data_IF_721594216215
#
_entry.id   IF_721594216215
#
_cell.length_a   1.000
_cell.length_b   1.000
_cell.length_c   1.000
_cell.angle_alpha   90.00
_cell.angle_beta   90.00
_cell.angle_gamma   90.00
#
_symmetry.space_group_name_H-M   'P 1'
#
loop_
_entity.id
_entity.type
_entity.pdbx_description
1 polymer ?
#
# COMPACT_ATOMS: atom_id res chain seq x y z
N UNK A 1 37.10 28.22 -26.08
CA UNK A 1 36.09 26.98 -27.10
C UNK A 1 36.54 26.12 -26.03
N UNK A 2 36.35 25.71 -24.97
CA UNK A 2 35.82 24.64 -23.70
C UNK A 2 34.70 23.56 -24.38
N UNK A 3 35.44 22.33 -24.14
CA UNK A 3 34.91 20.72 -24.63
C UNK A 3 33.57 20.69 -24.21
N UNK A 4 32.45 20.23 -25.24
CA UNK A 4 31.29 19.80 -24.95
C UNK A 4 31.22 18.39 -24.08
N UNK A 5 31.81 18.08 -22.92
CA UNK A 5 31.32 17.13 -22.34
C UNK A 5 29.86 16.77 -22.38
N UNK A 6 30.00 15.13 -23.19
CA UNK A 6 29.02 14.89 -23.55
C UNK A 6 28.04 13.96 -22.25
N UNK A 7 26.97 15.14 -21.65
CA UNK A 7 26.15 14.82 -20.66
C UNK A 7 25.25 13.12 -20.83
N UNK A 8 25.82 12.14 -20.56
CA UNK A 8 25.13 10.89 -20.66
C UNK A 8 23.59 11.19 -20.00
N UNK A 9 22.46 10.55 -20.73
CA UNK A 9 21.14 10.58 -20.60
C UNK A 9 21.17 9.59 -19.80
N UNK A 10 20.47 10.66 -18.56
CA UNK A 10 19.83 10.01 -17.26
C UNK A 10 18.68 9.61 -17.55
N UNK A 11 18.48 8.09 -17.51
CA UNK A 11 17.70 7.34 -18.46
C UNK A 11 18.21 5.93 -18.39
N UNK A 12 19.33 5.92 -18.29
CA UNK A 12 19.55 4.18 -18.73
C UNK A 12 19.37 3.25 -17.15
N UNK A 13 18.54 3.05 -16.57
CA UNK A 13 18.27 1.97 -15.23
C UNK A 13 19.44 1.42 -14.41
N UNK A 14 19.26 1.22 -13.47
CA UNK A 14 19.89 0.17 -12.24
C UNK A 14 20.07 -1.23 -13.40
N UNK A 15 20.82 -1.28 -14.71
CA UNK A 15 21.14 -2.18 -15.42
C UNK A 15 21.44 -3.42 -14.51
N UNK A 16 21.24 -4.71 -14.41
CA UNK A 16 21.94 -5.78 -13.42
C UNK A 16 23.52 -5.47 -13.31
N UNK A 17 24.47 -4.75 -13.93
CA UNK A 17 25.38 -4.66 -13.42
C UNK A 17 25.77 -3.73 -13.03
N UNK A 18 24.71 -2.81 -12.45
CA UNK A 18 25.45 -1.68 -11.74
C UNK A 18 25.01 -1.84 -10.08
N UNK A 19 24.20 -2.52 -10.00
CA UNK A 19 23.93 -2.68 -8.32
C UNK A 19 23.49 -4.60 -8.21
N UNK A 20 23.80 -5.45 -8.36
CA UNK A 20 23.85 -6.59 -8.19
C UNK A 20 22.54 -7.28 -7.01
N UNK A 21 23.45 -6.88 -5.59
CA UNK A 21 22.98 -7.12 -4.59
C UNK A 21 21.47 -6.05 -4.01
N UNK A 22 20.99 -5.03 -4.80
CA UNK A 22 19.97 -4.55 -4.84
C UNK A 22 19.08 -4.94 -5.55
N UNK A 23 19.43 -5.56 -6.76
CA UNK A 23 18.09 -5.91 -7.76
C UNK A 23 17.50 -7.40 -7.09
N UNK A 24 19.12 -8.01 -6.82
CA UNK A 24 18.52 -9.50 -6.13
C UNK A 24 17.19 -8.90 -4.60
N UNK A 25 17.96 -8.56 -3.88
CA UNK A 25 17.01 -7.93 -2.93
C UNK A 25 15.83 -7.54 -3.26
N UNK A 26 14.73 -6.49 -4.20
CA UNK A 26 14.29 -5.83 -4.43
C UNK A 26 13.48 -7.66 -5.09
N UNK A 27 13.81 -8.26 -6.27
CA UNK A 27 13.19 -9.47 -6.60
C UNK A 27 12.92 -10.49 -5.64
N UNK A 28 13.53 -10.62 -4.20
CA UNK A 28 13.30 -11.61 -3.31
C UNK A 28 12.08 -10.69 -2.69
N UNK A 29 11.79 -9.26 -2.04
CA UNK A 29 10.62 -8.58 -1.85
C UNK A 29 9.54 -8.76 -2.45
N UNK A 30 9.59 -8.95 -3.82
CA UNK A 30 8.45 -8.73 -4.60
C UNK A 30 8.22 -10.41 -4.81
N UNK A 31 8.66 -11.02 -5.01
CA UNK A 31 8.55 -12.77 -4.54
C UNK A 31 7.34 -12.71 -3.17
N UNK A 32 8.27 -12.54 -2.22
CA UNK A 32 8.04 -12.48 -0.62
C UNK A 32 6.54 -11.58 -0.35
N UNK A 33 6.39 -10.74 -1.54
CA UNK A 33 5.13 -9.89 -1.68
C UNK A 33 3.86 -10.81 -1.79
N UNK A 34 4.30 -11.65 -2.89
CA UNK A 34 3.37 -12.23 -3.85
C UNK A 34 2.81 -13.77 -3.18
N UNK A 35 4.02 -14.29 -2.67
CA UNK A 35 3.49 -15.73 -2.15
C UNK A 35 2.87 -15.44 -0.73
N UNK A 36 3.51 -13.94 0.14
CA UNK A 36 2.49 -13.98 1.49
C UNK A 36 1.28 -13.26 1.17
N UNK A 37 1.20 -12.48 0.70
CA UNK A 37 -0.47 -11.83 0.07
C UNK A 37 -1.38 -13.01 -0.25
N UNK A 38 -1.12 -13.72 -1.27
CA UNK A 38 -1.84 -15.12 -1.84
C UNK A 38 -2.46 -15.93 -0.81
N UNK A 39 -1.13 -16.08 0.03
CA UNK A 39 -1.40 -17.09 1.34
C UNK A 39 -2.32 -16.30 2.12
N UNK A 40 -2.06 -15.07 2.37
CA UNK A 40 -3.33 -14.36 3.09
C UNK A 40 -4.66 -14.61 2.53
N UNK A 41 -4.85 -13.92 1.47
CA UNK A 41 -6.16 -14.39 0.36
C UNK A 41 -6.23 -15.74 0.38
N UNK A 42 -5.83 -16.74 0.57
CA UNK A 42 -6.50 -18.02 0.47
C UNK A 42 -6.72 -18.02 1.88
N UNK A 43 -6.02 -18.16 2.95
CA UNK A 43 -5.74 -18.96 3.87
C UNK A 43 -7.67 -18.35 4.82
N UNK A 44 -7.67 -16.61 4.58
CA UNK A 44 -8.55 -16.11 5.35
C UNK A 44 -9.99 -16.13 4.75
N UNK A 45 -9.40 -16.39 3.15
CA UNK A 45 -10.82 -16.34 2.17
C UNK A 45 -11.62 -17.55 2.23
N UNK A 46 -10.58 -19.09 2.82
CA UNK A 46 -11.12 -20.47 3.37
C UNK A 46 -11.60 -20.24 4.11
N UNK A 47 -11.31 -19.48 5.37
CA UNK A 47 -11.84 -19.47 6.63
C UNK A 47 -12.95 -18.34 6.88
N UNK A 48 -13.23 -17.59 5.88
CA UNK A 48 -14.59 -16.99 5.83
C UNK A 48 -15.66 -17.73 5.18
N UNK A 49 -15.52 -18.32 4.34
CA UNK A 49 -16.35 -19.25 3.40
C UNK A 49 -16.45 -20.67 4.18
N UNK A 50 -16.03 -20.89 5.32
CA UNK A 50 -16.31 -22.03 6.06
C UNK A 50 -17.16 -21.83 7.46
N UNK A 51 -16.80 -20.62 7.45
CA UNK A 51 -17.77 -20.20 9.11
C UNK A 51 -18.15 -18.85 8.96
N UNK A 52 -19.23 -18.89 8.00
CA UNK A 52 -19.90 -17.58 7.45
C UNK A 52 -20.45 -16.90 8.91
N UNK A 53 -20.62 -17.73 10.72
CA UNK A 53 -21.52 -17.36 11.21
C UNK A 53 -20.43 -16.76 12.31
N UNK A 54 -19.04 -16.77 11.99
CA UNK A 54 -17.40 -16.41 12.00
C UNK A 54 -16.62 -15.14 11.41
N UNK A 55 -17.06 -14.93 10.51
CA UNK A 55 -16.28 -14.03 9.55
C UNK A 55 -16.44 -12.62 10.22
N UNK A 56 -15.50 -12.16 10.78
CA UNK A 56 -15.16 -10.66 11.27
C UNK A 56 -15.14 -9.66 10.45
N UNK A 57 -15.80 -8.73 10.70
CA UNK A 57 -15.42 -7.65 9.67
C UNK A 57 -14.20 -7.20 9.18
N UNK A 58 -13.49 -6.87 10.31
CA UNK A 58 -11.81 -7.17 9.86
C UNK A 58 -11.51 -7.77 8.90
N UNK A 59 -11.67 -9.02 8.44
CA UNK A 59 -10.59 -10.47 7.79
C UNK A 59 -11.03 -9.81 6.31
N UNK A 60 -12.50 -9.57 6.39
CA UNK A 60 -13.05 -8.92 4.81
C UNK A 60 -12.36 -8.16 4.35
N UNK A 61 -11.50 -6.87 5.42
CA UNK A 61 -10.98 -5.82 4.93
C UNK A 61 -9.53 -6.26 4.99
N UNK A 62 -8.71 -7.03 5.83
CA UNK A 62 -7.39 -7.80 5.48
C UNK A 62 -7.35 -8.11 4.22
N UNK A 63 -8.58 -9.40 3.67
CA UNK A 63 -9.04 -10.30 2.47
C UNK A 63 -8.46 -8.67 1.50
N UNK A 64 -9.34 -7.53 1.17
CA UNK A 64 -9.06 -6.75 0.41
C UNK A 64 -7.60 -6.09 0.35
N UNK A 65 -7.17 -5.79 1.39
CA UNK A 65 -6.04 -4.77 1.51
C UNK A 65 -4.99 -6.23 0.68
N UNK A 66 -4.88 -7.44 1.10
CA UNK A 66 -4.42 -8.05 0.74
C UNK A 66 -4.19 -8.93 -0.95
N UNK A 67 -5.05 -8.61 -1.34
CA UNK A 67 -5.86 -7.94 -2.91
C UNK A 67 -4.93 -7.14 -3.50
N UNK A 68 -5.13 -5.75 -2.65
CA UNK A 68 -4.95 -4.69 -3.29
C UNK A 68 -3.53 -4.65 -3.43
N UNK A 69 -2.26 -5.12 -2.60
CA UNK A 69 -0.69 -5.88 -2.45
C UNK A 69 -0.40 -6.82 -3.36
N UNK A 70 -1.38 -7.92 -3.81
CA UNK A 70 -0.89 -9.05 -4.39
C UNK A 70 -1.28 -8.33 -5.57
N UNK A 71 -2.32 -7.81 -5.87
CA UNK A 71 -2.32 -7.15 -7.52
C UNK A 71 -1.30 -6.30 -7.70
N UNK A 72 -1.29 -5.04 -7.16
CA UNK A 72 0.38 -3.91 -7.49
C UNK A 72 1.58 -5.23 -7.47
N UNK A 73 1.84 -6.33 -6.62
CA UNK A 73 2.99 -6.85 -6.92
C UNK A 73 3.20 -7.64 -8.43
N UNK A 74 1.75 -7.98 -8.81
CA UNK A 74 1.73 -9.18 -10.12
C UNK A 74 1.60 -8.17 -11.71
N UNK A 75 0.84 -6.60 -11.72
CA UNK A 75 0.81 -5.67 -12.37
C UNK A 75 1.70 -5.02 -12.63
N UNK A 76 2.29 -4.36 -11.37
CA UNK A 76 3.86 -3.32 -11.30
C UNK A 76 4.76 -4.02 -11.21
N UNK A 77 4.86 -4.52 -9.83
CA UNK A 77 6.28 -5.02 -9.42
C UNK A 77 6.68 -5.97 -10.48
N UNK A 78 6.06 -6.93 -11.08
CA UNK A 78 6.79 -7.73 -11.89
C UNK A 78 7.13 -7.16 -13.03
N UNK A 79 6.47 -6.32 -13.68
CA UNK A 79 6.91 -5.62 -14.88
C UNK A 79 8.35 -4.83 -15.01
N UNK A 80 8.17 -4.07 -13.52
CA UNK A 80 9.63 -3.48 -13.60
C UNK A 80 10.62 -4.59 -13.01
N UNK A 81 10.64 -5.63 -12.37
CA UNK A 81 11.71 -6.32 -12.46
C UNK A 81 11.94 -7.08 -13.80
N UNK A 82 10.85 -7.50 -14.42
CA UNK A 82 11.25 -7.72 -16.16
C UNK A 82 12.09 -6.65 -16.32
N UNK A 83 11.54 -5.31 -16.23
CA UNK A 83 12.53 -4.24 -16.80
C UNK A 83 14.03 -3.98 -16.59
N UNK A 84 14.14 -4.23 -14.91
CA UNK A 84 14.83 -4.33 -14.43
C UNK A 84 16.31 -5.10 -15.23
N UNK A 85 15.64 -6.64 -15.12
CA UNK A 85 16.44 -7.49 -15.54
C UNK A 85 17.24 -7.70 -17.12
N UNK A 86 16.68 -6.42 -17.90
CA UNK A 86 17.11 -5.64 -19.71
C UNK A 86 16.28 -6.21 -20.37
N UNK A 87 14.88 -6.78 -19.86
CA UNK A 87 14.14 -7.43 -21.05
C UNK A 87 13.48 -6.07 -21.51
N UNK A 88 13.60 -5.99 -22.70
CA UNK A 88 12.82 -4.63 -23.30
C UNK A 88 11.51 -4.85 -23.79
N UNK A 89 10.60 -5.04 -22.73
CA UNK A 89 9.10 -4.54 -22.95
C UNK A 89 8.92 -3.29 -23.90
N UNK A 90 8.88 -3.83 -24.94
CA UNK A 90 7.99 -3.07 -26.34
C UNK A 90 6.41 -3.01 -26.16
N UNK A 91 6.21 -2.36 -25.49
CA UNK A 91 4.84 -1.67 -24.70
C UNK A 91 4.82 -0.51 -25.89
N UNK A 92 3.23 -1.36 -26.39
CA UNK A 92 2.78 -0.50 -27.89
C UNK A 92 1.99 0.90 -26.77
N UNK A 93 1.67 2.16 -27.78
CA UNK A 93 0.80 2.71 -27.17
C UNK A 93 -0.41 2.69 -26.42
N UNK A 94 -1.20 1.50 -27.01
CA UNK A 94 -2.40 1.16 -26.00
C UNK A 94 -1.77 0.57 -24.27
N UNK A 95 -0.92 -0.38 -24.69
CA UNK A 95 -0.01 -1.25 -23.88
C UNK A 95 0.24 0.16 -22.62
N UNK A 96 0.65 1.05 -23.07
CA UNK A 96 1.29 2.22 -22.09
C UNK A 96 -0.09 2.95 -21.13
N UNK A 97 -1.13 2.96 -22.04
CA UNK A 97 -2.76 3.46 -21.56
C UNK A 97 -2.94 3.01 -20.50
N UNK A 98 -3.24 1.41 -20.83
CA UNK A 98 -3.32 0.76 -19.92
C UNK A 98 -2.60 0.33 -18.66
N UNK A 99 -1.45 0.60 -18.86
CA UNK A 99 -0.87 0.26 -17.74
C UNK A 99 -0.63 1.14 -16.97
N UNK A 100 -0.81 2.51 -17.35
CA UNK A 100 -0.69 3.63 -16.36
C UNK A 100 -2.14 3.70 -15.64
N UNK A 101 -3.00 3.27 -16.32
CA UNK A 101 -4.62 3.34 -15.54
C UNK A 101 -4.31 2.46 -14.46
N UNK A 102 -3.83 1.29 -15.02
CA UNK A 102 -3.64 0.31 -13.99
C UNK A 102 -2.97 0.07 -12.82
N UNK A 103 -1.82 1.49 -12.99
CA UNK A 103 -0.77 1.50 -11.92
C UNK A 103 -1.91 2.36 -11.30
N UNK A 104 -1.91 4.02 -11.68
CA UNK A 104 -3.01 4.38 -10.67
C UNK A 104 -3.60 4.47 -10.08
N UNK A 105 -5.16 3.22 -10.67
CA UNK A 105 -6.20 2.36 -10.19
C UNK A 105 -5.44 1.74 -8.64
N UNK A 106 -4.73 0.80 -9.04
CA UNK A 106 -4.27 -0.19 -7.44
C UNK A 106 -3.78 0.36 -7.04
N UNK A 107 -2.74 1.33 -7.39
CA UNK A 107 -2.00 2.44 -6.34
C UNK A 107 -3.03 2.93 -5.40
N UNK A 108 -3.82 3.81 -5.58
CA UNK A 108 -4.98 4.62 -5.09
C UNK A 108 -5.60 3.66 -4.26
N UNK A 109 -6.31 2.65 -4.67
CA UNK A 109 -7.28 1.43 -4.00
C UNK A 109 -6.29 0.82 -2.85
N UNK A 110 -5.34 0.82 -3.07
CA UNK A 110 -4.37 0.50 -1.85
C UNK A 110 -4.21 1.33 -1.02
N UNK A 111 -3.99 2.79 -1.49
CA UNK A 111 -3.91 3.73 0.10
C UNK A 111 -5.47 4.14 0.62
N UNK A 112 -6.83 3.98 -0.09
CA UNK A 112 -7.71 4.28 0.07
C UNK A 112 -8.91 2.83 1.11
N UNK A 113 -8.06 1.64 0.93
CA UNK A 113 -8.36 0.43 1.46
C UNK A 113 -7.33 0.44 2.86
N UNK A 114 -6.57 0.94 3.06
CA UNK A 114 -5.45 0.74 4.33
C UNK A 114 -6.13 2.12 4.87
N UNK A 115 -6.60 3.34 4.29
CA UNK A 115 -7.35 4.41 5.12
C UNK A 115 -8.82 3.58 5.85
N UNK A 116 -9.36 2.90 4.94
CA UNK A 116 -10.69 2.53 5.18
C UNK A 116 -10.55 1.55 6.57
N UNK A 117 -9.58 0.55 6.81
CA UNK A 117 -8.94 -0.59 7.68
C UNK A 117 -8.65 0.33 9.04
N UNK A 118 -7.83 1.60 9.04
CA UNK A 118 -7.51 2.36 9.90
C UNK A 118 -8.64 3.13 10.63
N UNK A 119 -9.35 3.48 9.75
CA UNK A 119 -10.67 4.16 10.30
C UNK A 119 -11.54 3.17 11.30
N UNK A 120 -12.14 2.15 10.45
CA UNK A 120 -12.47 0.61 10.95
C UNK A 120 -12.31 0.51 12.19
N UNK A 121 -10.90 -0.06 12.40
CA UNK A 121 -10.39 -0.40 13.20
C UNK A 121 -10.83 0.59 15.08
N UNK A 122 -9.87 1.85 14.06
CA UNK A 122 -10.59 3.24 15.27
C UNK A 122 -11.97 3.19 16.09
N UNK A 123 -12.70 2.87 14.98
CA UNK A 123 -14.23 3.02 15.38
C UNK A 123 -14.49 2.06 16.28
N UNK A 124 -14.42 0.66 15.31
CA UNK A 124 -13.86 -1.14 16.45
C UNK A 124 -13.51 -0.72 17.63
N UNK A 125 -12.47 0.12 18.49
CA UNK A 125 -12.23 0.20 19.37
C UNK A 125 -13.00 1.06 20.37
N UNK A 126 -13.38 2.20 19.35
CA UNK A 126 -14.13 2.86 20.52
C UNK A 126 -15.07 2.79 20.73
N UNK A 127 -15.84 1.79 20.39
CA UNK A 127 -16.77 0.67 20.47
C UNK A 127 -17.01 -0.16 21.98
N UNK A 128 -15.88 -0.73 21.97
CA UNK A 128 -15.03 -1.78 22.73
C UNK A 128 -14.52 -1.24 24.07
N UNK A 129 -14.04 0.08 23.81
CA UNK A 129 -13.86 0.86 25.41
C UNK A 129 -15.08 1.47 25.77
N UNK A 130 -15.20 1.20 27.31
CA UNK A 130 -17.03 1.07 28.03
C UNK A 130 -17.21 2.96 28.45
N UNK A 131 -17.81 3.09 28.56
CA UNK A 131 -19.83 2.90 28.43
C UNK A 131 -20.19 4.50 27.83
N UNK A 132 -19.46 5.33 27.23
CA UNK A 132 -19.94 6.28 27.13
C UNK A 132 -21.44 6.25 26.10
N UNK A 133 -22.72 6.00 26.80
CA UNK A 133 -23.77 6.43 25.56
C UNK A 133 -24.52 4.73 24.93
N UNK A 134 -24.76 4.07 25.60
CA UNK A 134 -25.96 3.17 24.80
C UNK A 134 -26.14 3.12 23.03
N UNK A 135 -25.09 3.36 22.60
CA UNK A 135 -25.04 2.92 21.06
C UNK A 135 -24.58 1.41 21.44
N UNK A 136 -26.07 1.06 21.37
CA UNK A 136 -25.90 -1.35 21.07
C UNK A 136 -26.41 -0.46 19.45
N UNK A 137 -25.30 0.15 18.26
CA UNK A 137 -25.71 0.23 17.11
C UNK A 137 -25.13 -1.28 16.68
N UNK A 138 -26.12 -1.60 15.65
CA UNK A 138 -25.89 -3.16 15.05
C UNK A 138 -24.69 -3.08 14.19
N UNK A 139 -24.08 -4.00 14.63
CA UNK A 139 -22.69 -4.74 13.76
C UNK A 139 -23.38 -4.58 12.46
N UNK A 140 -21.90 -3.42 11.95
CA UNK A 140 -22.51 -3.01 10.40
C UNK A 140 -22.95 -4.64 9.80
N UNK A 141 -23.87 -4.17 8.81
CA UNK A 141 -24.33 -5.53 8.20
C UNK A 141 -22.91 -5.91 7.03
N UNK A 142 -22.14 -7.35 6.93
CA UNK A 142 -21.21 -6.84 6.36
C UNK A 142 -21.57 -6.42 4.78
N UNK A 143 -22.60 -6.53 4.38
CA UNK A 143 -23.30 -6.35 3.03
C UNK A 143 -23.17 -4.92 3.20
N UNK A 144 -22.92 -3.80 4.21
CA UNK A 144 -22.71 -2.03 4.04
C UNK A 144 -21.12 -2.62 3.82
N UNK A 145 -20.25 -3.23 4.71
CA UNK A 145 -19.25 -2.90 4.23
C UNK A 145 -18.55 -3.34 2.68
N UNK A 146 -19.31 -4.43 2.18
CA UNK A 146 -19.00 -4.98 0.85
C UNK A 146 -19.44 -4.02 0.18
N UNK A 147 -20.49 -3.30 0.43
CA UNK A 147 -20.65 -2.11 -0.50
C UNK A 147 -19.95 -1.13 -0.54
N UNK A 148 -19.02 -0.41 0.70
CA UNK A 148 -18.36 0.53 0.45
C UNK A 148 -16.85 -0.05 0.08
N UNK A 149 -16.70 -1.16 0.16
CA UNK A 149 -14.92 -1.62 -0.55
C UNK A 149 -15.22 -1.59 -1.94
N UNK A 150 -16.53 -2.22 -2.49
CA UNK A 150 -16.85 -2.24 -4.02
C UNK A 150 -16.68 -0.02 -4.33
N UNK A 151 -17.36 0.46 -3.49
CA UNK A 151 -17.59 1.59 -4.30
C UNK A 151 -16.29 2.07 -3.93
N UNK A 152 -15.09 2.46 -3.01
CA UNK A 152 -13.35 2.58 -3.48
C UNK A 152 -13.23 1.78 -4.72
N UNK A 153 -13.20 0.68 -4.80
CA UNK A 153 -12.55 0.07 -5.99
C UNK A 153 -13.15 1.01 -7.17
N UNK A 154 -14.49 1.16 -7.16
CA UNK A 154 -15.36 2.00 -8.02
C UNK A 154 -14.72 3.11 -8.52
N UNK A 155 -14.85 4.32 -7.58
CA UNK A 155 -14.50 5.36 -7.99
C UNK A 155 -12.92 5.97 -8.02
N UNK A 156 -12.03 4.80 -7.15
CA UNK A 156 -11.19 4.97 -8.05
C UNK A 156 -10.81 4.41 -9.43
N UNK A 157 -11.64 3.77 -9.69
CA UNK A 157 -11.07 3.31 -11.18
C UNK A 157 -11.46 4.84 -12.00
N UNK A 158 -12.88 5.02 -11.41
CA UNK A 158 -12.90 6.42 -12.17
C UNK A 158 -11.82 7.56 -12.34
N UNK A 159 -11.29 7.44 -11.06
CA UNK A 159 -10.41 8.46 -11.19
C UNK A 159 -9.23 8.32 -12.03
N UNK A 160 -8.88 6.74 -12.47
CA UNK A 160 -7.71 6.26 -13.13
C UNK A 160 -8.02 6.66 -14.66
N UNK A 161 -9.89 7.11 -14.91
CA UNK A 161 -9.62 7.16 -16.35
C UNK A 161 -8.66 8.37 -17.09
N UNK A 162 -8.35 9.47 -16.51
CA UNK A 162 -7.64 11.07 -17.28
C UNK A 162 -6.30 9.77 -17.39
N UNK A 163 -5.76 9.25 -16.28
CA UNK A 163 -4.37 8.24 -16.65
C UNK A 163 -4.27 7.70 -17.56
N UNK A 164 -5.56 6.21 -17.78
CA UNK A 164 -5.41 5.53 -19.10
C UNK A 164 -5.41 6.54 -20.07
N UNK A 165 -6.26 7.62 -20.29
CA UNK A 165 -6.71 8.96 -21.51
C UNK A 165 -5.16 9.22 -21.90
N UNK A 166 -4.74 10.05 -21.07
CA UNK A 166 -3.74 10.97 -21.50
C UNK A 166 -2.45 10.09 -21.38
N UNK A 167 -2.06 9.45 -21.32
CA UNK A 167 -0.89 8.41 -21.24
C UNK A 167 -0.36 8.23 -22.74
N UNK A 168 1.05 8.26 -23.00
CA UNK A 168 2.03 8.29 -24.11
C UNK A 168 2.98 7.43 -23.84
N UNK A 169 3.91 7.14 -25.28
CA UNK A 169 5.39 6.81 -25.13
C UNK A 169 6.03 7.99 -24.68
N UNK A 170 6.84 8.07 -23.83
CA UNK A 170 7.97 9.03 -24.47
C UNK A 170 8.56 9.00 -25.00
N UNK A 171 8.89 9.96 -25.91
CA UNK A 171 9.67 10.65 -26.87
C UNK A 171 11.12 11.10 -26.24
N UNK A 172 12.37 11.12 -27.37
CA UNK A 172 13.63 11.00 -26.60
C UNK A 172 13.95 12.44 -26.42
N UNK A 173 13.02 13.63 -26.83
CA UNK A 173 13.88 15.03 -25.87
C UNK A 173 12.94 15.64 -25.30
N UNK A 174 12.35 14.53 -24.58
CA UNK A 174 11.17 15.47 -23.49
C UNK A 174 11.52 14.85 -21.78
N UNK A 175 12.67 15.79 -21.67
CA UNK A 175 13.41 15.08 -20.29
C UNK A 175 13.20 15.90 -18.75
N UNK A 176 12.65 17.22 -19.03
CA UNK A 176 12.66 18.28 -17.93
C UNK A 176 11.45 17.90 -17.29
N UNK A 177 10.12 18.16 -17.96
CA UNK A 177 9.15 17.81 -17.85
C UNK A 177 8.59 16.13 -17.18
N UNK A 178 9.28 15.49 -17.53
CA UNK A 178 8.85 13.88 -17.34
C UNK A 178 9.08 13.36 -15.86
N UNK A 179 10.15 14.21 -14.90
CA UNK A 179 10.59 14.09 -14.07
C UNK A 179 9.42 14.18 -12.82
N UNK A 180 9.29 15.58 -12.91
CA UNK A 180 8.68 16.52 -11.85
C UNK A 180 7.10 15.78 -12.15
N UNK A 181 6.55 14.95 -13.33
CA UNK A 181 5.21 14.32 -13.63
C UNK A 181 4.98 12.56 -13.28
N UNK A 182 6.14 12.06 -13.16
CA UNK A 182 6.18 10.77 -12.43
C UNK A 182 5.97 10.69 -11.10
N UNK A 183 4.85 10.40 -10.31
CA UNK A 183 5.26 10.15 -8.99
C UNK A 183 5.33 9.10 -9.41
N UNK A 184 6.36 8.38 -9.64
CA UNK A 184 7.00 6.89 -9.98
C UNK A 184 8.58 7.34 -10.20
N UNK A 185 9.87 6.93 -9.43
CA UNK A 185 10.62 7.30 -10.28
C UNK A 185 11.35 6.73 -11.54
N UNK A 186 10.54 6.03 -12.16
CA UNK A 186 10.56 5.69 -13.45
C UNK A 186 9.50 5.72 -14.34
N UNK A 187 9.19 6.58 -15.51
CA UNK A 187 8.33 6.28 -16.91
C UNK A 187 8.31 4.47 -17.04
N UNK A 188 7.05 3.69 -16.02
CA UNK A 188 6.80 2.35 -16.45
C UNK A 188 7.14 2.12 -17.42
N UNK A 189 8.55 1.26 -18.34
CA UNK A 189 8.61 1.15 -19.42
C UNK A 189 8.98 2.38 -20.66
N UNK A 190 8.94 3.88 -20.48
CA UNK A 190 9.00 4.48 -20.60
C UNK A 190 7.62 5.54 -21.39
N UNK A 191 6.92 5.22 -20.49
CA UNK A 191 5.33 5.84 -20.45
C UNK A 191 5.05 6.83 -19.72
N UNK A 192 4.30 8.00 -20.06
CA UNK A 192 4.85 9.28 -19.53
C UNK A 192 2.93 9.96 -19.77
N UNK A 193 2.53 10.63 -19.22
CA UNK A 193 1.57 11.61 -19.57
C UNK A 193 1.83 12.78 -20.34
N UNK A 194 0.82 12.89 -21.33
CA UNK A 194 0.90 13.58 -22.64
C UNK A 194 -0.33 14.74 -22.53
N UNK A 195 -0.91 15.13 -21.36
CA UNK A 195 -2.24 16.16 -21.33
C UNK A 195 -1.52 17.41 -22.60
N UNK A 196 -2.93 18.44 -22.66
CA UNK A 196 -3.29 19.26 -23.91
C UNK A 196 -1.95 20.18 -23.34
N UNK A 197 -2.45 20.93 -21.57
CA UNK A 197 -1.55 21.73 -21.21
C UNK A 197 -0.53 21.09 -20.17
N UNK A 198 0.60 22.07 -20.11
CA UNK A 198 1.67 21.58 -19.07
C UNK A 198 0.74 22.25 -17.42
N UNK A 199 0.03 22.98 -17.71
CA UNK A 199 -1.40 23.46 -16.71
C UNK A 199 -2.18 22.54 -15.76
N UNK A 200 -2.53 21.73 -17.17
CA UNK A 200 -3.57 20.33 -16.82
C UNK A 200 -2.96 19.59 -16.29
N UNK A 201 -1.37 19.21 -16.67
CA UNK A 201 -0.76 17.91 -15.79
C UNK A 201 -0.74 18.34 -14.65
N UNK A 202 0.21 19.98 -14.00
CA UNK A 202 0.74 20.10 -12.75
C UNK A 202 -0.97 19.59 -11.94
N UNK A 203 -1.96 20.66 -12.76
CA UNK A 203 -3.21 20.31 -11.79
C UNK A 203 -3.91 18.91 -11.51
N UNK A 204 -3.49 18.43 -12.53
CA UNK A 204 -3.85 17.03 -12.00
C UNK A 204 -2.74 15.68 -10.81
N UNK A 205 -1.83 15.55 -11.35
CA UNK A 205 -0.45 15.44 -10.87
C UNK A 205 -0.12 16.34 -8.93
N UNK A 206 -0.85 17.68 -8.67
CA UNK A 206 -0.94 18.08 -7.52
C UNK A 206 -1.98 17.47 -6.84
N UNK A 207 -3.54 17.43 -7.66
CA UNK A 207 -4.42 17.43 -7.07
C UNK A 207 -4.54 15.84 -6.74
N UNK A 208 -3.53 14.91 -7.69
CA UNK A 208 -3.93 13.71 -7.58
C UNK A 208 -2.71 13.32 -5.71
N UNK A 209 -1.57 13.61 -5.64
CA UNK A 209 -0.51 13.88 -5.10
C UNK A 209 -1.39 13.93 -3.08
N UNK A 210 -2.14 14.95 -3.67
CA UNK A 210 -3.16 16.07 -2.19
C UNK A 210 -4.03 14.34 -1.96
N UNK A 211 -4.87 14.51 -2.68
CA UNK A 211 -6.16 13.48 -2.76
C UNK A 211 -5.86 12.06 -2.11
N UNK A 212 -5.14 11.57 -3.09
CA UNK A 212 -4.54 10.11 -3.33
C UNK A 212 -3.45 9.63 -1.89
N UNK A 213 -2.41 10.57 -1.26
CA UNK A 213 -0.88 10.22 -0.94
C UNK A 213 -1.23 11.62 0.09
N UNK A 214 -1.21 12.64 0.13
CA UNK A 214 -0.83 13.11 1.58
C UNK A 214 -2.17 13.05 2.70
N UNK A 215 -3.80 13.44 2.15
CA UNK A 215 -4.65 13.46 2.70
C UNK A 215 -4.97 11.91 3.68
N UNK A 216 -4.88 11.23 2.68
CA UNK A 216 -4.86 9.30 3.38
C UNK A 216 -3.85 8.98 4.53
N UNK A 217 -2.68 9.89 4.22
CA UNK A 217 -1.65 9.76 5.31
C UNK A 217 -1.93 10.44 6.58
N UNK A 218 -2.46 11.59 6.74
CA UNK A 218 -2.90 12.58 8.36
C UNK A 218 -3.57 11.84 8.77
N UNK A 219 -4.87 11.06 7.63
CA UNK A 219 -5.89 10.54 8.21
C UNK A 219 -5.76 9.02 8.77
N UNK A 220 -5.18 8.98 8.36
CA UNK A 220 -4.25 7.43 8.70
C UNK A 220 -3.54 7.67 10.26
N UNK A 221 -2.57 8.63 10.12
CA UNK A 221 -1.78 9.34 11.10
C UNK A 221 -2.83 9.36 12.66
N UNK A 222 -4.05 10.29 12.20
CA UNK A 222 -4.95 10.27 13.05
C UNK A 222 -5.61 9.44 13.46
N UNK A 223 -6.53 8.70 12.82
CA UNK A 223 -6.81 7.42 13.46
C UNK A 223 -5.89 6.49 14.33
N UNK A 224 -4.57 6.01 13.98
CA UNK A 224 -3.93 5.26 13.82
C UNK A 224 -3.01 6.22 15.71
N UNK A 225 -3.05 7.62 15.79
CA UNK A 225 -2.69 8.38 17.29
C UNK A 225 -3.81 8.10 17.95
N UNK A 226 -5.01 8.18 17.81
CA UNK A 226 -6.38 8.34 18.31
C UNK A 226 -6.26 5.90 18.71
N UNK A 227 -5.91 5.37 17.72
CA UNK A 227 -6.66 4.03 17.98
C UNK A 227 -5.65 3.67 19.08
N UNK A 228 -4.34 4.45 19.09
CA UNK A 228 -3.01 3.94 19.99
C UNK A 228 -3.82 4.81 21.76
N UNK A 229 -4.18 5.83 21.42
CA UNK A 229 -4.48 6.46 22.94
C UNK A 229 -5.30 5.75 23.48
N UNK A 230 -6.88 5.05 22.58
CA UNK A 230 -7.63 4.48 23.21
C UNK A 230 -7.10 3.18 23.90
N UNK A 231 -6.31 2.86 23.10
CA UNK A 231 -5.18 1.13 24.22
C UNK A 231 -4.91 1.23 24.96
N UNK A 232 -4.33 2.54 24.93
CA UNK A 232 -3.27 3.24 26.21
C UNK A 232 -4.17 3.70 27.68
N UNK A 233 -5.22 4.00 27.37
CA UNK A 233 -6.07 4.91 28.59
C UNK A 233 -6.91 3.13 29.23
N UNK A 234 -7.10 2.41 28.24
CA UNK A 234 -7.86 1.36 28.74
C UNK A 234 -7.09 0.26 29.45
N UNK A 235 -5.86 0.17 28.83
CA UNK A 235 -4.30 -0.44 29.49
C UNK A 235 -4.23 -0.08 30.58
N UNK A 236 -4.58 1.18 30.96
CA UNK A 236 -4.32 1.87 32.76
C UNK A 236 -5.25 1.39 33.50
N UNK A 237 -6.68 1.76 32.76
CA UNK A 237 -7.80 1.30 33.78
C UNK A 237 -7.89 -0.02 34.49
N UNK A 238 -7.66 -0.82 33.77
CA UNK A 238 -7.43 -2.06 34.17
C UNK A 238 -6.22 -2.68 34.82
N UNK A 239 -5.56 -2.43 35.64
CA UNK A 239 -4.77 -2.82 36.46
C UNK A 239 -4.81 -4.33 37.07
N UNK A 240 -4.36 -5.77 37.01
CA UNK A 240 -4.70 -6.94 37.22
C UNK A 240 -5.18 -6.88 38.56
N UNK A 241 -5.13 -6.20 39.63
CA UNK A 241 -4.64 -5.93 41.16
C UNK A 241 -6.42 -6.15 41.44
N UNK A 242 -7.35 -6.60 40.57
CA UNK A 242 -8.63 -6.09 41.19
C UNK A 242 -9.63 -6.86 40.01
N UNK A 243 -9.02 -8.33 39.33
CA UNK A 243 -10.17 -8.97 38.67
C UNK A 243 -10.23 -10.18 39.56
N UNK A 244 -11.71 -10.66 40.16
CA UNK A 244 -12.06 -11.87 40.08
C UNK A 244 -12.33 -13.00 39.17
N UNK A 245 -12.28 -13.99 39.59
CA UNK A 245 -12.27 -14.66 38.79
C UNK A 245 -13.10 -15.62 37.73
N UNK A 246 -14.19 -15.11 37.73
CA UNK A 246 -15.43 -15.75 36.90
C UNK A 246 -16.15 -14.56 35.61
N UNK A 247 -15.48 -15.08 34.46
CA UNK A 247 -16.20 -15.28 33.22
C UNK A 247 -15.82 -15.17 31.84
N UNK A 248 -16.09 -16.35 30.86
CA UNK A 248 -15.80 -16.39 29.61
C UNK A 248 -15.64 -15.10 28.80
N UNK A 249 -16.09 -14.21 29.14
CA UNK A 249 -16.03 -12.69 28.32
C UNK A 249 -14.56 -12.45 28.41
N UNK A 250 -13.75 -12.61 29.36
CA UNK A 250 -12.05 -12.16 29.31
C UNK A 250 -11.12 -12.97 28.47
N UNK A 251 -11.69 -14.42 27.63
CA UNK A 251 -10.86 -14.60 26.59
C UNK A 251 -10.95 -13.56 25.25
N UNK A 252 -12.33 -13.00 25.33
CA UNK A 252 -12.66 -12.31 23.92
C UNK A 252 -11.76 -11.15 23.67
N UNK A 253 -11.43 -10.28 24.51
CA UNK A 253 -10.58 -9.21 24.80
C UNK A 253 -9.25 -9.24 24.73
N UNK A 254 -8.72 -10.16 25.04
CA UNK A 254 -6.96 -9.83 25.06
C UNK A 254 -6.72 -10.27 23.27
N UNK A 255 -7.62 -11.25 22.52
CA UNK A 255 -7.40 -11.66 21.51
C UNK A 255 -8.11 -10.84 20.32
N UNK A 256 -9.04 -9.71 20.41
CA UNK A 256 -9.18 -8.27 19.89
C UNK A 256 -8.44 -7.15 19.86
N UNK A 257 -7.51 -7.35 21.37
CA UNK A 257 -6.30 -6.47 21.66
C UNK A 257 -4.96 -6.34 20.78
N UNK A 258 -5.40 -7.93 21.07
CA UNK A 258 -3.57 -8.56 19.87
C UNK A 258 -4.17 -8.16 18.23
N UNK A 259 -5.64 -8.78 17.94
CA UNK A 259 -5.58 -7.96 16.52
C UNK A 259 -5.39 -6.63 16.35
N UNK A 260 -5.70 -5.97 17.61
CA UNK A 260 -5.76 -4.53 17.26
C UNK A 260 -4.73 -3.68 17.51
N UNK A 261 -3.34 -4.35 17.96
CA UNK A 261 -1.71 -3.97 17.76
C UNK A 261 -1.22 -4.42 16.49
N UNK A 262 -1.79 -5.46 16.30
CA UNK A 262 -1.45 -5.92 14.98
C UNK A 262 -2.20 -5.13 13.21
N UNK A 263 -3.23 -4.56 13.54
CA UNK A 263 -4.08 -3.97 12.55
C UNK A 263 -3.05 -2.16 12.58
N UNK A 264 -2.81 -1.74 14.19
CA UNK A 264 -1.84 -0.92 14.23
C UNK A 264 -0.14 -0.56 13.38
N UNK A 265 0.01 -1.88 14.09
CA UNK A 265 1.28 -2.23 12.94
C UNK A 265 1.51 -1.97 11.57
N UNK A 266 0.58 -2.62 11.34
CA UNK A 266 0.14 -2.79 9.92
C UNK A 266 -0.08 -1.50 9.20
N UNK A 267 -0.64 -0.47 9.95
CA UNK A 267 -1.06 1.25 9.43
C UNK A 267 0.09 2.23 9.74
N UNK A 268 0.94 2.03 11.19
CA UNK A 268 2.09 2.33 11.29
C UNK A 268 3.31 2.47 9.85
N UNK A 269 3.28 0.55 9.50
CA UNK A 269 4.47 0.01 8.54
C UNK A 269 3.79 1.20 7.13
N UNK A 270 2.64 0.75 7.04
CA UNK A 270 2.18 1.68 5.30
C UNK A 270 2.67 3.10 5.47
N UNK A 271 2.15 4.27 6.34
CA UNK A 271 2.88 5.52 7.25
C UNK A 271 3.92 5.88 6.65
N UNK A 272 5.06 4.66 7.37
CA UNK A 272 6.35 4.75 7.02
C UNK A 272 6.71 4.54 5.91
N UNK A 273 6.73 3.32 5.60
CA UNK A 273 6.77 3.07 4.16
C UNK A 273 6.20 3.81 2.68
N UNK A 274 5.39 4.37 2.58
CA UNK A 274 4.97 5.08 1.90
C UNK A 274 5.04 6.47 2.13
N UNK A 275 5.16 6.86 3.40
CA UNK A 275 5.33 8.90 3.25
C UNK A 275 6.94 8.25 2.89
N UNK A 276 7.78 7.37 3.08
CA UNK A 276 9.39 7.80 2.42
C UNK A 276 9.16 7.47 1.56
N UNK A 277 8.99 6.92 0.35
CA UNK A 277 8.36 6.76 -1.08
C UNK A 277 7.85 8.12 -1.58
N UNK A 278 6.79 8.59 -1.14
CA UNK A 278 6.44 10.00 -1.54
C UNK A 278 7.36 10.83 -1.15
N UNK A 279 8.30 11.08 0.01
CA UNK A 279 9.03 12.09 0.29
C UNK A 279 10.51 12.40 -0.66
N UNK A 280 10.86 10.80 -0.75
CA UNK A 280 12.02 10.40 -2.18
C UNK A 280 12.17 11.48 -3.19
N UNK A 281 10.69 10.61 -3.46
CA UNK A 281 9.89 10.98 -5.07
C UNK A 281 9.96 12.52 -5.13
N UNK A 282 9.33 13.69 -4.41
CA UNK A 282 9.41 14.79 -4.33
C UNK A 282 10.54 15.16 -4.19
N UNK A 283 10.91 15.01 -2.57
CA UNK A 283 13.04 15.74 -2.59
C UNK A 283 13.26 15.27 -4.12
N UNK A 284 13.39 14.38 -4.99
CA UNK A 284 14.16 14.33 -6.58
C UNK A 284 13.36 15.57 -7.16
N UNK A 285 12.01 15.56 -7.04
CA UNK A 285 11.90 16.40 -8.05
C UNK A 285 11.81 18.10 -7.69
N UNK A 286 11.86 18.33 -6.42
CA UNK A 286 12.65 19.85 -5.69
C UNK A 286 13.67 20.29 -5.70
N UNK A 287 14.56 18.99 -5.85
CA UNK A 287 16.13 19.12 -5.84
C UNK A 287 16.90 18.20 -6.33
N UNK A 288 16.97 18.70 -7.83
CA UNK A 288 17.36 18.17 -8.97
C UNK A 288 19.19 18.24 -9.41
N UNK A 289 19.86 17.77 -8.06
CA UNK A 289 21.18 17.74 -7.56
C UNK A 289 21.11 16.00 -7.64
N UNK A 290 22.32 16.08 -6.84
CA UNK A 290 23.50 15.30 -6.42
C UNK A 290 22.74 13.59 -5.81
N UNK A 291 21.45 13.67 -5.07
CA UNK A 291 20.85 12.74 -4.90
C UNK A 291 20.08 11.66 -5.45
N UNK A 292 20.20 12.26 -7.24
CA UNK A 292 19.63 11.70 -8.25
C UNK A 292 19.27 10.01 -8.22
N UNK A 293 20.13 9.11 -7.55
CA UNK A 293 20.70 8.14 -7.89
C UNK A 293 19.93 7.01 -6.71
N UNK A 294 20.42 7.77 -5.82
CA UNK A 294 19.87 7.16 -4.33
C UNK A 294 18.51 6.87 -3.88
N UNK A 295 18.05 8.25 -3.98
CA UNK A 295 16.59 8.25 -3.61
C UNK A 295 15.61 7.55 -4.24
N UNK A 296 15.93 7.29 -5.53
CA UNK A 296 14.86 6.16 -6.36
C UNK A 296 14.60 4.82 -5.57
N UNK A 297 15.98 4.65 -5.12
CA UNK A 297 16.25 3.09 -4.36
C UNK A 297 15.48 3.27 -3.23
N UNK A 298 15.55 3.95 -2.35
CA UNK A 298 15.02 4.35 -1.35
C UNK A 298 13.15 4.39 -1.80
N UNK A 299 13.19 4.79 -1.99
CA UNK A 299 11.47 5.02 -2.76
C UNK A 299 10.79 3.67 -3.04
N UNK A 300 11.52 2.34 -4.06
CA UNK A 300 11.32 1.34 -4.62
C UNK A 300 11.33 0.52 -3.28
N UNK A 301 12.19 0.55 -2.80
CA UNK A 301 12.84 -0.49 -1.39
C UNK A 301 11.79 -0.56 -0.46
N UNK A 302 11.17 0.91 0.00
CA UNK A 302 9.59 1.14 0.99
C UNK A 302 8.65 0.46 0.84
N UNK A 303 8.21 0.96 -0.70
CA UNK A 303 7.14 0.70 -0.70
C UNK A 303 7.04 -0.79 -0.99
N UNK A 304 8.24 -1.86 -1.54
CA UNK A 304 8.35 -2.64 -1.54
C UNK A 304 8.45 -3.96 -0.21
N UNK A 305 9.14 -2.80 1.12
CA UNK A 305 8.80 -3.84 1.82
C UNK A 305 7.55 -3.44 2.93
N UNK A 306 6.41 -2.64 2.65
CA UNK A 306 5.12 -3.01 3.18
C UNK A 306 4.53 -4.49 2.21
N UNK A 307 4.65 -4.38 1.42
CA UNK A 307 3.58 -5.38 0.50
C UNK A 307 4.84 -6.90 1.06
N UNK A 308 5.68 -6.86 1.45
CA UNK A 308 6.43 -7.68 1.19
C UNK A 308 6.44 -8.41 3.01
N UNK A 309 6.34 -7.49 3.90
CA UNK A 309 6.35 -7.54 5.62
C UNK A 309 4.81 -7.62 6.26
N UNK A 310 4.10 -6.70 5.15
CA UNK A 310 2.47 -6.69 5.82
C UNK A 310 1.82 -8.90 6.33
N UNK A 311 2.15 -9.09 5.63
CA UNK A 311 1.82 -10.92 5.11
C UNK A 311 2.42 -11.15 6.72
N UNK A 312 3.64 -11.11 7.42
CA UNK A 312 4.11 -11.39 8.23
C UNK A 312 3.80 -10.95 9.68
N UNK A 313 3.58 -9.74 9.34
CA UNK A 313 2.97 -9.11 10.90
C UNK A 313 1.52 -9.41 10.88
N UNK A 314 0.51 -9.33 9.56
CA UNK A 314 -0.51 -10.27 9.74
C UNK A 314 -0.69 -11.97 10.19
N UNK A 315 0.15 -12.36 10.13
CA UNK A 315 0.34 -14.03 10.66
C UNK A 315 0.84 -13.68 12.70
N UNK A 316 1.43 -12.66 13.06
CA UNK A 316 1.56 -12.27 14.10
C UNK A 316 0.16 -12.24 14.93
N UNK A 317 -0.66 -11.46 14.37
CA UNK A 317 -2.79 -11.94 14.48
C UNK A 317 -3.24 -12.47 14.91
N UNK A 318 -3.45 -13.70 13.36
CA UNK A 318 -4.27 -14.76 12.90
C UNK A 318 -3.26 -15.88 12.97
N UNK A 319 -4.24 -17.08 13.83
CA UNK A 319 -3.80 -18.16 14.75
C UNK A 319 -3.52 -19.08 13.11
N UNK A 320 -4.69 -19.13 12.67
CA UNK A 320 -4.80 -19.76 10.79
C UNK A 320 -3.54 -19.36 9.72
N UNK A 321 -3.54 -18.05 10.11
CA UNK A 321 -2.24 -17.78 9.18
C UNK A 321 -0.92 -18.66 9.72
N UNK A 322 -0.88 -17.87 10.90
CA UNK A 322 0.47 -18.38 11.80
C UNK A 322 1.13 -20.04 11.52
N UNK A 323 -0.51 -20.30 11.42
CA UNK A 323 0.31 -22.34 11.05
C UNK A 323 0.85 -22.69 10.20
N UNK A 324 -0.17 -21.96 8.96
CA UNK A 324 0.14 -22.24 7.66
C UNK A 324 1.75 -21.70 7.39
N UNK A 325 2.09 -20.28 7.51
CA UNK A 325 3.37 -19.79 7.51
C UNK A 325 4.07 -20.68 8.47
N UNK A 326 4.16 -21.04 9.59
CA UNK A 326 5.12 -22.20 10.18
C UNK A 326 5.26 -23.32 9.61
N UNK A 327 4.42 -24.07 8.97
CA UNK A 327 4.67 -25.30 8.20
C UNK A 327 4.97 -24.85 6.84
N UNK A 328 5.23 -24.04 6.29
CA UNK A 328 5.76 -23.12 5.15
C UNK A 328 7.92 -23.39 5.49
N UNK A 329 8.14 -23.30 6.87
CA UNK A 329 9.33 -22.99 7.30
C UNK A 329 10.21 -23.82 8.29
N UNK A 330 9.00 -25.24 8.25
CA UNK A 330 9.05 -26.08 8.71
C UNK A 330 9.84 -27.79 7.97
N UNK A 331 9.65 -27.02 6.63
CA UNK A 331 9.62 -28.29 5.56
C UNK A 331 11.10 -27.28 4.44
#
# INVERSE_FOLDING_TARGET
MPELKELEPVGVGLGVNRYPFQNALYIIFVLLGIVGNATVVGVISESVFKDPSGGRNSDIILINMALSNLLLSLLRNILLVISDLGLELNTSRDGCHVLMGVWVWLRSVNVWSTLFLSAFHFQTLRRVAPPSRTVHGPRRPPKTLLISLGLIWYLNLIYAIPAHIYSTKGNKNSTETLMLVSSTTRPLLGCVWNFPSSYDTLAYTTTSMVIHEILPVILMAITNLGSLYTLYTHGRTRNPAHMTQDAPVIKRIPAERRAAKVILALTILFIVSWGTSIISINYLNYYKGSSATFLPVIARFANSIFIAISPIVLALGHRRLRAVIKSFLTH
#
